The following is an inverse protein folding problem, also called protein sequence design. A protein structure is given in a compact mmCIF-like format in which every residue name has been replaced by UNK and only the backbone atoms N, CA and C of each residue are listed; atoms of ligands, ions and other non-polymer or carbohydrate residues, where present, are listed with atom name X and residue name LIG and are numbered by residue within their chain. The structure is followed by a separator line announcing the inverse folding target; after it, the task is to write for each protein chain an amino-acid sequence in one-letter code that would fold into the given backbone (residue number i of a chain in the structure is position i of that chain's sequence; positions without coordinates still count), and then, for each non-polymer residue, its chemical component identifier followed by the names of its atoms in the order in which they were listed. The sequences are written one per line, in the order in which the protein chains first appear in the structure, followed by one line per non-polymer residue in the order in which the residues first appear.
data_IF_233799088933
#
_entry.id   IF_233799088933
#
_cell.length_a   1.000
_cell.length_b   1.000
_cell.length_c   1.000
_cell.angle_alpha   90.00
_cell.angle_beta   90.00
_cell.angle_gamma   90.00
#
_symmetry.space_group_name_H-M   'P 1'
#
loop_
_entity.id
_entity.type
_entity.pdbx_description
1 polymer ?
#
# COMPACT_ATOMS: atom_id res chain seq x y z
N UNK A 1 25.64 8.33 5.29
CA UNK A 1 24.58 7.18 5.49
C UNK A 1 24.59 6.83 3.57
N UNK A 2 24.90 5.59 2.87
CA UNK A 2 24.33 5.63 1.38
C UNK A 2 23.16 5.58 1.40
N UNK A 3 22.99 6.51 0.30
CA UNK A 3 21.24 6.70 -0.15
C UNK A 3 20.80 5.74 -0.97
N UNK A 4 20.16 4.68 -0.26
CA UNK A 4 20.00 3.31 -1.25
C UNK A 4 18.69 3.48 -2.59
N UNK A 5 18.15 4.89 -2.44
CA UNK A 5 17.02 4.46 -3.40
C UNK A 5 17.43 6.06 -4.07
N UNK A 6 18.43 6.38 -4.38
CA UNK A 6 19.11 7.89 -4.70
C UNK A 6 18.93 7.68 -6.14
N UNK A 7 18.07 8.95 -6.67
CA UNK A 7 17.86 9.14 -8.03
C UNK A 7 16.32 8.28 -8.40
N UNK A 8 16.45 7.70 -7.95
CA UNK A 8 14.67 6.64 -8.16
C UNK A 8 13.42 7.55 -8.09
N UNK A 9 12.70 7.15 -8.84
CA UNK A 9 11.41 7.69 -8.73
C UNK A 9 10.63 6.95 -8.14
N UNK A 10 9.78 7.07 -6.75
CA UNK A 10 8.80 6.11 -6.22
C UNK A 10 7.58 6.30 -6.35
N UNK A 11 6.71 5.65 -7.31
CA UNK A 11 4.93 5.27 -6.94
C UNK A 11 4.21 4.76 -6.34
N UNK A 12 4.02 5.27 -5.09
CA UNK A 12 2.88 4.75 -3.61
C UNK A 12 1.55 4.78 -4.27
N UNK A 13 0.92 3.60 -4.25
CA UNK A 13 -0.76 3.08 -4.30
C UNK A 13 -1.17 2.70 -3.31
N UNK A 14 -2.21 3.11 -2.75
CA UNK A 14 -2.82 2.36 -2.07
C UNK A 14 -4.00 2.40 -1.11
N UNK A 15 -4.50 1.53 -0.41
CA UNK A 15 -6.16 1.49 0.23
C UNK A 15 -5.90 2.88 1.08
N UNK A 16 -6.89 2.41 2.52
CA UNK A 16 -6.92 3.47 3.98
C UNK A 16 -5.79 3.94 4.37
N UNK A 17 -4.95 2.64 4.48
CA UNK A 17 -3.35 2.84 4.96
C UNK A 17 -2.44 4.26 4.43
N UNK A 18 -3.17 4.46 3.33
CA UNK A 18 -2.59 5.65 2.67
C UNK A 18 -3.16 6.59 2.49
N UNK A 19 -4.43 6.83 3.14
CA UNK A 19 -5.24 8.07 3.19
C UNK A 19 -5.35 8.99 4.29
N UNK A 20 -4.88 8.81 5.20
CA UNK A 20 -4.72 10.01 6.74
C UNK A 20 -3.00 10.13 6.44
N UNK A 21 -3.52 11.88 7.19
CA UNK A 21 -1.98 12.11 7.83
C UNK A 21 -1.79 11.05 9.11
N UNK A 22 -0.07 11.02 9.47
CA UNK A 22 0.31 9.95 10.54
C UNK A 22 0.32 8.64 9.82
N UNK A 23 -0.26 8.40 8.53
CA UNK A 23 -0.12 6.98 8.21
C UNK A 23 0.83 6.64 7.26
N UNK A 24 0.75 5.38 6.77
CA UNK A 24 2.25 4.89 5.72
C UNK A 24 2.13 6.23 4.67
N UNK A 25 1.16 6.87 4.56
CA UNK A 25 1.47 8.21 2.89
C UNK A 25 2.22 9.60 3.80
N UNK A 26 2.45 9.20 5.21
CA UNK A 26 3.24 10.25 5.72
C UNK A 26 4.59 9.41 5.84
N UNK A 27 4.64 8.06 6.93
CA UNK A 27 5.60 7.55 7.47
C UNK A 27 6.64 6.91 6.55
N UNK A 28 6.18 5.85 5.78
CA UNK A 28 7.05 5.39 4.40
C UNK A 28 7.58 6.32 3.53
N UNK A 29 6.22 7.43 3.31
CA UNK A 29 7.14 8.16 2.27
C UNK A 29 8.59 9.29 2.54
N UNK A 30 8.11 9.85 3.89
CA UNK A 30 9.57 10.56 4.52
C UNK A 30 10.69 9.62 4.93
N UNK A 31 10.22 8.44 4.90
CA UNK A 31 11.60 7.30 4.95
C UNK A 31 12.65 7.10 3.59
N UNK A 32 11.14 6.51 2.54
CA UNK A 32 12.10 6.27 1.06
C UNK A 32 12.37 7.90 0.79
N UNK A 33 12.03 9.11 0.82
CA UNK A 33 12.49 10.24 0.97
C UNK A 33 13.90 10.78 1.58
N UNK A 34 14.49 9.77 2.75
CA UNK A 34 15.63 9.73 3.50
C UNK A 34 16.66 9.25 2.64
N UNK A 35 16.10 8.17 2.09
CA UNK A 35 17.10 7.23 0.99
C UNK A 35 17.51 7.60 -0.22
N UNK A 36 16.69 8.80 -0.32
CA UNK A 36 17.30 9.60 -1.76
C UNK A 36 16.25 9.45 -2.99
N UNK A 37 14.84 8.62 -2.97
CA UNK A 37 14.17 8.20 -3.78
C UNK A 37 13.36 9.50 -4.11
N UNK A 38 12.82 9.90 -5.28
CA UNK A 38 11.73 11.26 -5.42
C UNK A 38 10.39 10.19 -5.52
N UNK A 39 9.63 10.47 -4.06
CA UNK A 39 8.38 9.86 -3.80
C UNK A 39 7.08 10.72 -4.46
N UNK A 40 6.30 8.99 -4.93
CA UNK A 40 4.76 10.69 -5.33
C UNK A 40 3.53 9.38 -4.22
N UNK A 41 2.87 9.78 -3.94
CA UNK A 41 1.99 8.83 -2.90
C UNK A 41 0.45 9.24 -2.83
N UNK A 42 -0.13 8.34 -3.37
CA UNK A 42 -1.88 8.33 -3.66
C UNK A 42 -2.39 7.54 -2.79
N UNK A 43 -3.17 7.87 -1.64
CA UNK A 43 -4.15 6.94 -1.17
C UNK A 43 -5.60 7.33 -1.52
N UNK A 44 -6.46 6.02 -1.71
CA UNK A 44 -7.62 6.28 -2.15
C UNK A 44 -8.80 5.19 -1.19
N UNK A 45 -9.26 5.73 0.45
CA UNK A 45 -9.62 5.43 1.19
C UNK A 45 -11.20 3.88 1.10
N UNK A 46 -11.02 2.84 1.12
CA UNK A 46 -11.91 2.02 0.75
C UNK A 46 -12.21 1.07 -0.40
N UNK A 47 -10.64 1.36 -0.89
CA UNK A 47 -10.43 1.20 -2.51
C UNK A 47 -9.86 0.00 -2.90
N UNK A 48 -10.70 -1.09 -3.52
CA UNK A 48 -9.65 -1.99 -3.45
C UNK A 48 -8.48 -2.02 -5.25
N UNK A 49 -7.65 -3.20 -4.75
CA UNK A 49 -6.48 -2.81 -6.22
C UNK A 49 -7.01 -2.33 -7.45
N UNK A 50 -7.91 -3.31 -8.05
CA UNK A 50 -8.30 -2.99 -9.22
C UNK A 50 -9.11 -1.60 -10.05
N UNK A 51 -9.14 -0.95 -9.02
CA UNK A 51 -10.16 0.14 -8.69
C UNK A 51 -8.78 1.35 -8.86
N UNK A 52 -7.84 1.18 -8.92
CA UNK A 52 -6.47 2.13 -9.56
C UNK A 52 -6.26 2.11 -11.07
N UNK A 53 -7.26 1.06 -11.70
CA UNK A 53 -7.20 1.31 -13.42
C UNK A 53 -8.14 2.26 -13.65
N UNK A 54 -8.72 2.69 -12.86
CA UNK A 54 -9.92 4.03 -13.27
C UNK A 54 -9.63 5.06 -13.01
N UNK A 55 -10.83 6.10 -12.96
CA UNK A 55 -10.81 6.95 -12.09
C UNK A 55 -12.11 6.88 -11.50
N UNK A 56 -11.79 6.10 -10.20
CA UNK A 56 -13.04 6.45 -9.03
C UNK A 56 -13.23 7.35 -8.14
N UNK A 57 -14.55 7.17 -7.47
CA UNK A 57 -14.90 7.95 -5.87
C UNK A 57 -14.12 7.39 -5.19
N UNK A 58 -13.52 7.67 -4.29
CA UNK A 58 -12.93 6.63 -2.70
C UNK A 58 -14.02 6.91 -2.11
N UNK A 59 -14.61 5.79 -1.50
CA UNK A 59 -15.94 5.61 -0.52
C UNK A 59 -15.52 6.57 0.83
N UNK A 60 -14.29 6.88 0.88
CA UNK A 60 -14.27 7.46 2.37
C UNK A 60 -12.91 9.01 2.28
N UNK A 61 -12.78 9.10 1.35
CA UNK A 61 -12.14 10.09 0.66
C UNK A 61 -10.68 9.67 -0.17
N UNK A 62 -9.50 10.65 -0.17
CA UNK A 62 -8.23 10.05 -0.82
C UNK A 62 -7.32 11.17 -0.26
N UNK A 63 -5.89 10.69 -0.06
CA UNK A 63 -5.07 11.89 -0.18
C UNK A 63 -3.68 11.80 -0.63
N UNK A 64 -2.90 12.78 -1.13
CA UNK A 64 -1.85 12.36 -2.20
C UNK A 64 -0.72 13.33 -1.67
N UNK A 65 0.60 12.93 -1.77
CA UNK A 65 2.02 13.78 -1.36
C UNK A 65 2.52 13.82 -2.55
N UNK A 66 3.52 14.77 -2.76
CA UNK A 66 4.19 14.83 -4.25
C UNK A 66 5.62 15.39 -3.73
N UNK A 67 6.44 14.09 -3.44
CA UNK A 67 7.72 14.60 -3.44
C UNK A 67 7.99 15.35 -2.26
N UNK A 68 8.54 16.76 -2.21
CA UNK A 68 8.47 17.63 -0.90
C UNK A 68 7.63 18.23 -0.60
N UNK A 69 6.50 18.32 -1.55
CA UNK A 69 5.12 18.68 -0.98
C UNK A 69 4.49 18.54 0.00
N UNK A 70 3.52 19.06 0.35
CA UNK A 70 2.75 18.99 1.71
C UNK A 70 1.49 17.88 1.30
N UNK A 71 1.62 17.13 2.17
CA UNK A 71 0.09 16.26 2.10
C UNK A 71 -1.31 17.18 1.87
N UNK A 72 -2.05 16.35 0.52
CA UNK A 72 -3.00 16.77 0.70
C UNK A 72 -3.89 15.61 0.92
N UNK A 73 -5.38 15.98 1.73
CA UNK A 73 -6.58 15.32 2.18
C UNK A 73 -7.63 16.23 1.60
N UNK A 74 -8.15 14.68 0.56
CA UNK A 74 -9.62 15.31 -0.14
C UNK A 74 -10.86 14.40 0.68
N UNK A 75 -12.09 15.00 1.22
CA UNK A 75 -13.27 14.22 0.91
C UNK A 75 -13.87 13.38 -0.10
N UNK A 76 -14.68 12.54 0.07
CA UNK A 76 -15.24 11.50 -1.03
C UNK A 76 -15.89 12.34 -2.07
N UNK A 77 -16.54 13.98 -1.66
CA UNK A 77 -16.93 14.00 -2.67
C UNK A 77 -16.36 15.49 -3.75
N UNK A 78 -14.90 15.51 -3.27
CA UNK A 78 -13.79 16.14 -4.01
C UNK A 78 -13.46 15.81 -5.01
N UNK A 79 -13.75 14.79 -5.33
CA UNK A 79 -13.19 14.02 -6.78
C UNK A 79 -12.75 12.76 -6.84
N UNK A 80 -12.02 12.47 -8.14
CA UNK A 80 -11.84 11.09 -8.21
C UNK A 80 -10.37 10.55 -8.05
N UNK A 81 -10.04 9.36 -7.54
CA UNK A 81 -8.29 9.14 -7.94
C UNK A 81 -7.94 9.65 -9.79
N UNK A 82 -6.46 9.38 -9.75
CA UNK A 82 -6.11 9.02 -11.42
C UNK A 82 -5.59 7.73 -11.21
N UNK A 83 -6.02 7.46 -12.46
CA UNK A 83 -5.80 5.92 -12.97
C UNK A 83 -4.39 6.06 -12.67
N UNK A 84 -3.97 4.09 -12.68
CA UNK A 84 -2.33 3.86 -12.68
C UNK A 84 -1.70 4.14 -14.10
N UNK A 85 -2.24 4.05 -14.97
CA UNK A 85 -1.60 4.64 -16.66
C UNK A 85 -1.11 6.10 -16.56
N UNK A 86 -2.01 7.24 -16.46
CA UNK A 86 -1.66 8.62 -16.09
C UNK A 86 -0.83 8.50 -15.06
N UNK A 87 -0.81 8.29 -13.92
CA UNK A 87 0.04 8.42 -12.69
C UNK A 87 1.76 8.18 -13.20
N UNK A 88 1.51 6.70 -13.71
CA UNK A 88 3.13 5.88 -15.07
C UNK A 88 3.17 7.12 -15.38
N UNK A 89 2.40 7.93 -16.84
CA UNK A 89 2.94 8.71 -18.00
C UNK A 89 3.14 10.31 -16.96
N UNK A 90 2.68 10.31 -15.78
CA UNK A 90 3.22 11.75 -15.34
C UNK A 90 4.35 11.39 -14.45
N UNK A 91 4.58 10.53 -13.57
CA UNK A 91 5.97 10.38 -13.13
C UNK A 91 6.62 9.62 -13.04
N UNK A 92 6.64 8.87 -14.43
CA UNK A 92 7.89 7.94 -15.07
C UNK A 92 8.23 7.17 -13.70
N UNK A 93 7.66 6.18 -13.20
CA UNK A 93 8.31 5.88 -12.19
C UNK A 93 9.31 4.41 -12.20
N UNK A 94 10.07 4.22 -11.10
CA UNK A 94 11.24 3.32 -11.72
C UNK A 94 10.66 1.95 -10.61
N UNK A 95 9.55 2.61 -9.72
CA UNK A 95 9.51 1.34 -8.96
C UNK A 95 7.92 1.90 -8.26
N UNK A 96 6.93 1.06 -8.68
CA UNK A 96 5.45 1.28 -7.85
C UNK A 96 5.47 0.41 -6.34
N UNK A 97 5.52 0.70 -5.67
CA UNK A 97 4.81 0.21 -4.34
C UNK A 97 3.38 0.35 -4.21
N UNK A 98 2.83 -1.43 -4.17
CA UNK A 98 1.08 -1.10 -3.70
C UNK A 98 0.95 -1.31 -2.69
N UNK A 99 0.35 -0.95 -1.90
CA UNK A 99 -0.26 -1.00 -0.08
C UNK A 99 -1.91 -1.11 -0.23
N UNK A 100 -2.08 -2.37 -0.26
CA UNK A 100 -3.26 -3.04 -0.73
C UNK A 100 -4.20 -4.45 0.05
N UNK A 101 -4.64 -4.67 0.87
CA UNK A 101 -5.09 -5.94 1.66
C UNK A 101 -6.27 -5.99 2.36
N UNK A 102 -5.84 -5.13 3.38
CA UNK A 102 -7.11 -5.00 4.35
C UNK A 102 -8.40 -4.71 3.73
N UNK A 103 -8.07 -3.90 2.43
CA UNK A 103 -9.55 -3.23 1.76
C UNK A 103 -10.44 -4.56 1.53
N UNK A 104 -9.64 -5.83 0.61
CA UNK A 104 -10.20 -7.16 -0.12
C UNK A 104 -10.23 -7.79 0.98
N UNK A 105 -9.99 -8.18 2.54
CA UNK A 105 -9.54 -8.69 3.54
C UNK A 105 -11.49 -9.42 3.87
N UNK A 106 -12.10 -9.18 3.64
CA UNK A 106 -13.87 -9.47 3.80
C UNK A 106 -13.80 -9.83 4.92
N UNK A 107 -13.60 -8.92 6.29
CA UNK A 107 -13.13 -9.30 7.79
C UNK A 107 -14.68 -9.72 8.28
N UNK A 108 -15.65 -9.09 7.63
CA UNK A 108 -16.97 -9.57 8.57
C UNK A 108 -18.22 -10.25 7.47
N UNK A 109 -17.27 -10.60 6.41
CA UNK A 109 -17.92 -12.02 5.36
C UNK A 109 -17.57 -13.24 6.14
N UNK A 110 -18.13 -13.84 5.51
CA UNK A 110 -17.85 -16.02 6.49
C UNK A 110 -16.24 -16.23 5.46
N UNK A 111 -16.17 -15.60 4.96
CA UNK A 111 -14.79 -16.35 4.29
C UNK A 111 -14.39 -14.94 3.31
N UNK A 112 -13.23 -14.94 2.56
CA UNK A 112 -12.59 -14.17 1.53
C UNK A 112 -12.73 -14.71 0.21
N UNK A 113 -13.61 -13.27 -0.24
CA UNK A 113 -13.73 -14.01 -1.82
C UNK A 113 -12.87 -13.96 -2.96
N UNK A 114 -12.34 -15.34 -3.03
CA UNK A 114 -10.40 -15.38 -3.52
C UNK A 114 -10.90 -14.96 -4.81
N UNK A 115 -11.81 -15.25 -5.66
CA UNK A 115 -12.35 -15.15 -6.99
C UNK A 115 -12.11 -13.80 -7.52
N UNK A 116 -13.45 -12.53 -6.60
CA UNK A 116 -12.98 -11.18 -6.63
C UNK A 116 -11.38 -10.54 -6.57
N UNK A 117 -10.92 -11.19 -5.08
CA UNK A 117 -9.51 -10.70 -4.90
C UNK A 117 -8.25 -10.85 -6.07
N UNK A 118 -8.71 -12.38 -6.21
CA UNK A 118 -7.80 -12.35 -7.69
C UNK A 118 -7.84 -11.38 -9.32
N UNK A 119 -9.19 -10.93 -9.50
CA UNK A 119 -9.73 -10.24 -10.23
C UNK A 119 -8.92 -8.98 -10.00
N UNK A 120 -9.61 -8.35 -8.82
CA UNK A 120 -8.67 -7.04 -8.73
C UNK A 120 -7.51 -6.70 -8.75
N UNK A 121 -6.72 -8.09 -7.92
CA UNK A 121 -4.76 -8.01 -8.01
C UNK A 121 -4.72 -7.93 -9.81
N UNK A 122 -5.12 -8.83 -10.87
CA UNK A 122 -4.65 -9.05 -11.91
C UNK A 122 -5.42 -7.81 -12.18
N UNK A 123 -6.16 -7.19 -12.31
CA UNK A 123 -6.45 -5.66 -12.74
C UNK A 123 -5.24 -4.55 -12.97
N UNK A 124 -5.08 -4.64 -11.59
CA UNK A 124 -3.80 -3.90 -11.43
C UNK A 124 -2.57 -4.20 -11.42
N UNK A 125 -1.60 -5.71 -11.72
CA UNK A 125 -1.07 -6.31 -11.96
C UNK A 125 -0.43 -6.05 -13.41
N UNK A 126 -1.70 -6.15 -14.52
CA UNK A 126 -1.44 -6.13 -15.53
C UNK A 126 -1.04 -4.78 -16.18
N UNK A 127 -1.85 -3.71 -15.40
CA UNK A 127 -1.09 -2.47 -15.59
C UNK A 127 0.02 -2.00 -15.26
N UNK A 128 0.69 -2.50 -14.02
CA UNK A 128 1.86 -2.31 -13.65
C UNK A 128 2.60 -2.93 -14.41
N UNK A 129 2.32 -4.47 -15.08
CA UNK A 129 3.38 -4.93 -16.24
C UNK A 129 3.17 -4.45 -17.46
N UNK A 130 2.57 -3.60 -17.61
CA UNK A 130 2.62 -2.65 -19.07
C UNK A 130 3.30 -1.88 -18.85
N UNK A 131 3.24 -1.05 -17.88
CA UNK A 131 4.15 0.04 -17.32
C UNK A 131 5.77 0.21 -17.78
N UNK A 132 6.36 -1.20 -17.52
CA UNK A 132 7.80 -1.90 -17.43
C UNK A 132 8.60 -1.32 -16.20
N UNK A 133 7.58 -0.69 -15.06
CA UNK A 133 8.05 -0.33 -13.82
C UNK A 133 8.18 -1.59 -12.95
N UNK A 134 9.16 -1.95 -11.95
CA UNK A 134 9.66 -2.44 -10.84
C UNK A 134 8.27 -2.79 -9.85
N UNK A 135 7.88 -3.72 -9.56
CA UNK A 135 6.81 -3.40 -8.22
C UNK A 135 6.64 -4.02 -6.66
N UNK A 136 6.50 -3.85 -5.68
CA UNK A 136 6.38 -4.23 -4.56
C UNK A 136 4.99 -4.39 -4.51
N UNK A 137 4.51 -5.51 -3.79
CA UNK A 137 3.31 -5.59 -2.72
C UNK A 137 3.20 -5.74 -1.86
N UNK A 138 2.76 -4.70 -0.78
CA UNK A 138 3.01 -4.64 0.59
C UNK A 138 1.13 -5.73 1.13
N UNK A 139 1.86 -6.77 2.07
CA UNK A 139 0.54 -7.25 2.12
C UNK A 139 -0.19 -6.34 3.29
N UNK A 140 -1.65 -7.06 4.07
CA UNK A 140 -2.13 -6.71 5.41
C UNK A 140 -0.91 -6.71 6.44
N UNK A 141 -1.02 -5.65 7.49
CA UNK A 141 -0.48 -6.65 8.94
C UNK A 141 -1.18 -6.71 9.67
N UNK A 142 -0.92 -7.19 10.64
CA UNK A 142 -1.80 -8.16 12.18
C UNK A 142 -3.28 -6.64 12.53
N UNK A 143 -2.71 -5.64 12.86
CA UNK A 143 -3.75 -5.07 13.91
C UNK A 143 -4.03 -5.78 15.06
N UNK A 144 -5.27 -5.70 15.34
CA UNK A 144 -6.08 -6.23 16.44
C UNK A 144 -7.58 -7.30 16.62
N UNK A 145 -8.08 -8.00 17.25
CA UNK A 145 -8.55 -8.64 16.48
C UNK A 145 -10.03 -7.82 16.99
N UNK A 146 -10.92 -8.22 16.28
CA UNK A 146 -12.50 -7.80 16.12
C UNK A 146 -12.28 -5.91 15.96
N UNK A 147 -12.87 -5.06 16.78
CA UNK A 147 -13.15 -3.67 15.76
C UNK A 147 -13.67 -4.00 15.10
N UNK A 148 -14.07 -2.13 14.53
CA UNK A 148 -15.26 -1.58 13.79
C UNK A 148 -15.12 -2.67 12.38
N UNK A 149 -13.86 -3.01 11.91
CA UNK A 149 -14.25 -3.60 10.49
C UNK A 149 -13.80 -4.87 10.91
N UNK A 150 -13.83 -6.17 12.25
CA UNK A 150 -13.90 -7.48 11.75
C UNK A 150 -13.12 -7.93 11.90
N UNK A 151 -11.51 -7.65 11.56
CA UNK A 151 -10.44 -8.52 11.72
C UNK A 151 -10.27 -9.32 12.58
N UNK A 152 -9.40 -10.63 12.09
CA UNK A 152 -9.21 -11.48 13.05
C UNK A 152 -7.72 -11.66 12.06
N UNK A 153 -6.98 -12.13 13.73
CA UNK A 153 -5.45 -12.70 12.70
C UNK A 153 -5.51 -13.90 11.65
N UNK A 154 -6.81 -14.57 11.59
CA UNK A 154 -6.63 -15.72 11.27
C UNK A 154 -7.07 -15.45 9.75
N UNK A 155 -8.23 -14.41 9.35
CA UNK A 155 -8.37 -13.78 7.91
C UNK A 155 -6.83 -13.18 7.68
N UNK A 156 -6.16 -12.09 8.67
CA UNK A 156 -5.03 -11.42 7.85
C UNK A 156 -4.46 -12.68 7.60
N UNK A 157 -3.62 -13.50 8.17
CA UNK A 157 -2.91 -14.65 7.69
C UNK A 157 -3.47 -15.10 6.19
N UNK A 158 -4.79 -15.43 5.91
CA UNK A 158 -5.22 -16.33 4.67
C UNK A 158 -5.64 -14.98 3.55
N UNK A 159 -5.23 -13.99 3.77
CA UNK A 159 -5.27 -13.21 3.17
C UNK A 159 -3.75 -12.55 2.42
N UNK A 160 -3.02 -12.95 3.44
CA UNK A 160 -1.45 -12.35 3.60
C UNK A 160 -0.79 -13.68 2.42
N UNK A 161 -0.78 -15.06 2.65
CA UNK A 161 -0.86 -16.04 2.15
C UNK A 161 -1.42 -16.21 1.23
N UNK A 162 -2.82 -15.91 0.74
CA UNK A 162 -3.14 -15.64 -0.70
C UNK A 162 -2.39 -14.35 -1.72
N UNK A 163 -2.51 -13.45 -1.29
CA UNK A 163 -1.72 -11.93 -1.73
C UNK A 163 -0.22 -12.71 -2.67
N UNK A 164 0.68 -13.26 -1.63
CA UNK A 164 1.35 -14.30 -2.15
C UNK A 164 1.52 -14.48 -3.27
N UNK A 165 0.70 -15.41 -3.28
CA UNK A 165 0.79 -16.40 -4.26
C UNK A 165 0.22 -15.47 -6.12
N UNK A 166 -0.55 -14.73 -5.86
CA UNK A 166 -1.38 -13.66 -6.99
C UNK A 166 -1.00 -12.00 -7.39
N UNK A 167 0.27 -12.05 -6.70
CA UNK A 167 0.15 -10.76 -6.71
C UNK A 167 1.70 -10.46 -8.22
N UNK A 168 2.45 -11.44 -8.63
CA UNK A 168 3.27 -11.61 -9.42
C UNK A 168 2.73 -10.31 -11.11
N UNK A 169 3.75 -10.05 -11.54
CA UNK A 169 4.79 -9.25 -10.89
C UNK A 169 5.41 -8.85 -9.79
N UNK A 170 4.45 -8.30 -9.30
CA UNK A 170 5.51 -7.75 -7.95
C UNK A 170 5.91 -8.30 -7.31
N UNK A 171 6.98 -7.86 -6.44
CA UNK A 171 8.07 -9.07 -5.33
C UNK A 171 6.60 -8.58 -4.31
N UNK A 172 6.51 -9.70 -3.14
CA UNK A 172 5.59 -9.55 -2.30
C UNK A 172 6.24 -9.30 -1.18
N UNK A 173 5.54 -8.22 0.02
CA UNK A 173 6.38 -7.81 1.09
C UNK A 173 5.57 -8.19 2.18
N UNK A 174 5.60 -9.61 2.95
CA UNK A 174 5.24 -9.87 4.14
C UNK A 174 5.23 -9.21 5.23
N UNK A 175 4.05 -8.36 5.42
CA UNK A 175 3.69 -7.47 6.62
C UNK A 175 4.00 -8.07 7.92
N UNK A 176 3.45 -9.53 8.05
CA UNK A 176 2.84 -9.76 9.09
C UNK A 176 4.08 -10.65 9.58
N UNK A 177 5.21 -10.65 8.77
CA UNK A 177 6.32 -11.23 9.55
C UNK A 177 7.33 -9.91 10.00
N UNK A 178 6.61 -8.74 10.49
CA UNK A 178 7.74 -7.62 10.68
C UNK A 178 7.51 -7.98 12.01
N UNK A 179 6.10 -8.15 12.51
CA UNK A 179 5.66 -8.16 14.09
C UNK A 179 5.09 -9.25 14.35
N UNK A 180 4.62 -9.30 15.60
CA UNK A 180 3.67 -10.22 16.12
C UNK A 180 2.57 -10.14 16.10
N UNK A 181 1.39 -11.03 15.95
CA UNK A 181 0.10 -10.54 16.00
C UNK A 181 -0.38 -9.81 17.73
N UNK A 182 -1.05 -7.89 16.90
CA UNK A 182 -1.60 -7.58 18.17
C UNK A 182 -0.30 -6.50 18.52
N UNK A 183 1.22 -6.76 18.19
CA UNK A 183 2.29 -5.77 18.81
C UNK A 183 2.35 -4.50 18.34
N UNK A 184 1.64 -4.13 17.26
CA UNK A 184 1.52 -2.56 16.93
C UNK A 184 0.05 -2.14 17.29
N UNK A 185 0.79 -1.12 17.98
CA UNK A 185 -0.60 -0.35 18.31
C UNK A 185 -1.63 -0.06 17.44
N UNK A 186 -3.24 -0.42 17.98
CA UNK A 186 -4.41 0.18 16.54
C UNK A 186 -4.59 1.07 17.51
N UNK A 187 -5.53 2.01 16.36
CA UNK A 187 -6.35 2.98 17.32
C UNK A 187 -7.41 2.37 17.97
N UNK A 188 -8.36 2.75 19.15
CA UNK A 188 -9.15 2.32 19.97
C UNK A 188 -10.72 1.61 19.46
N UNK A 189 -10.49 0.25 19.31
CA UNK A 189 -12.00 -0.12 18.51
C UNK A 189 -12.11 -0.23 16.96
N UNK A 190 -11.17 0.13 16.52
CA UNK A 190 -10.86 0.11 14.72
C UNK A 190 -10.98 -1.12 14.67
N UNK A 191 -9.41 -1.74 15.11
CA UNK A 191 -8.72 -3.08 14.78
C UNK A 191 -8.10 -3.41 13.71
N UNK A 192 -7.89 -2.45 12.52
CA UNK A 192 -7.62 -2.66 11.25
C UNK A 192 -6.40 -1.35 11.36
N UNK A 193 -6.83 -0.32 11.61
CA UNK A 193 -6.00 1.11 11.36
C UNK A 193 -4.59 0.84 12.33
N UNK A 194 -3.56 1.85 12.30
CA UNK A 194 -2.52 1.91 13.34
C UNK A 194 -2.66 3.25 13.81
N UNK A 195 -2.12 3.33 15.45
CA UNK A 195 -1.63 4.64 15.90
C UNK A 195 -0.33 4.71 15.31
N UNK A 196 -0.26 6.33 14.84
CA UNK A 196 1.27 7.08 14.74
C UNK A 196 2.17 5.99 14.95
N UNK A 197 2.35 5.56 15.87
CA UNK A 197 3.46 4.71 16.87
C UNK A 197 3.57 3.58 16.29
N UNK A 198 2.11 2.50 15.91
CA UNK A 198 2.15 1.53 14.70
C UNK A 198 2.34 2.08 12.94
N UNK A 199 2.29 2.75 12.50
CA UNK A 199 2.58 3.21 11.42
C UNK A 199 3.66 3.80 11.22
N UNK A 200 4.70 4.60 12.20
CA UNK A 200 5.94 4.65 12.00
C UNK A 200 6.80 2.95 12.15
N UNK A 201 6.08 2.14 12.77
CA UNK A 201 7.24 1.30 13.10
C UNK A 201 6.50 0.34 11.89
N UNK A 202 5.54 0.39 11.31
CA UNK A 202 4.95 -0.53 9.59
C UNK A 202 5.59 0.00 8.59
N UNK A 203 5.98 1.31 8.51
CA UNK A 203 6.41 2.51 7.67
C UNK A 203 7.99 1.33 7.36
N UNK A 204 8.74 2.20 8.17
CA UNK A 204 10.32 1.44 8.57
C UNK A 204 10.56 0.25 8.02
N UNK A 205 9.52 -1.02 8.75
CA UNK A 205 9.66 -2.35 8.07
C UNK A 205 9.25 -2.43 6.99
N UNK A 206 8.46 -1.97 6.32
CA UNK A 206 8.37 -2.00 4.62
C UNK A 206 9.65 -1.37 3.92
N UNK A 207 9.96 0.52 4.25
CA UNK A 207 11.24 0.72 4.05
C UNK A 207 12.78 -0.33 4.02
N UNK A 208 12.58 -0.73 4.95
CA UNK A 208 13.52 -1.92 5.21
C UNK A 208 13.47 -3.57 4.45
N UNK A 209 12.39 -3.20 4.48
CA UNK A 209 12.12 -4.82 3.20
C UNK A 209 12.67 -4.25 1.30
N UNK A 210 12.12 -2.99 1.22
CA UNK A 210 12.80 -2.66 0.27
C UNK A 210 14.09 -2.76 -0.21
N UNK A 211 14.79 -1.93 1.00
CA UNK A 211 16.61 -1.81 0.49
C UNK A 211 17.16 -2.82 0.61
N UNK A 212 16.87 -4.25 1.45
CA UNK A 212 17.25 -5.45 1.41
C UNK A 212 16.95 -6.25 0.60
N UNK A 213 16.47 -5.99 -0.36
CA UNK A 213 15.29 -7.10 -1.14
C UNK A 213 16.02 -7.21 -2.34
N UNK A 214 15.81 -7.79 -3.21
CA UNK A 214 16.45 -7.96 -4.67
C UNK A 214 15.91 -7.01 -5.59
N UNK A 215 14.77 -6.22 -5.24
CA UNK A 215 13.56 -5.47 -6.28
C UNK A 215 14.96 -4.39 -6.86
N UNK A 216 15.78 -3.63 -5.78
CA UNK A 216 16.46 -2.58 -6.35
C UNK A 216 17.30 -3.22 -8.09
N UNK A 217 17.87 -4.47 -7.69
CA UNK A 217 18.31 -5.25 -8.97
C UNK A 217 17.73 -5.77 -9.89
N UNK A 218 16.73 -5.43 -9.83
CA UNK A 218 15.41 -5.63 -11.04
C UNK A 218 14.79 -4.22 -11.67
N UNK A 219 15.53 -2.90 -11.01
CA UNK A 219 14.99 -1.82 -11.82
C UNK A 219 16.19 -1.35 -12.82
N UNK A 220 15.47 -1.48 -14.24
CA UNK A 220 16.61 -0.65 -15.26
C UNK A 220 16.84 0.46 -15.04
N UNK A 221 18.28 1.04 -14.88
CA UNK A 221 18.50 1.59 -15.19
C UNK A 221 18.66 2.59 -16.78
#
# INVERSE_FOLDING_TARGET
MSLLLAGLTVLMIGDSHMSTPGYLITTLHDDLKKDGAHVYSYGACGTPSGAWMEAIRPPCGSAFRLDDGPLRVRPSEAGFTKPLPELVKLHHPDLIVVINGDTMGGYKDPAISKSWVRDEVKRLTDGIKASGAACVWVGPAWGSEGGKYGKTFAKAKAMSEYLEQIVSPCTYIDSLKMSKPGEWPTIPGDGQHFTDAGYVSWGSGIEHAIVTSDILQKIKH
#
